data_IF_818518355145
#
_entry.id   IF_818518355145
#
_cell.length_a   1.000
_cell.length_b   1.000
_cell.length_c   1.000
_cell.angle_alpha   90.00
_cell.angle_beta   90.00
_cell.angle_gamma   90.00
#
_symmetry.space_group_name_H-M   'P 1'
#
loop_
_entity.id
_entity.type
_entity.pdbx_description
1 polymer ?
#
# COMPACT_ATOMS: atom_id res chain seq x y z
N UNK A 1 50.68 -14.89 -18.71
CA UNK A 1 50.12 -14.25 -17.44
C UNK A 1 48.36 -13.32 -17.84
N UNK A 2 48.06 -13.52 -18.65
CA UNK A 2 47.16 -13.17 -19.48
C UNK A 2 45.58 -13.08 -18.53
N UNK A 3 45.63 -15.16 -18.66
CA UNK A 3 44.41 -15.75 -18.46
C UNK A 3 43.85 -15.40 -17.00
N UNK A 4 44.90 -15.48 -15.68
CA UNK A 4 44.36 -15.35 -14.34
C UNK A 4 43.66 -13.73 -14.42
N UNK A 5 43.63 -12.85 -15.12
CA UNK A 5 43.16 -11.44 -14.59
C UNK A 5 41.87 -11.69 -15.17
N UNK A 6 41.59 -12.40 -16.51
CA UNK A 6 40.30 -12.66 -16.88
C UNK A 6 39.42 -13.34 -15.96
N UNK A 7 40.03 -14.55 -15.55
CA UNK A 7 39.21 -15.14 -14.12
C UNK A 7 38.54 -14.63 -12.91
N UNK A 8 39.48 -13.45 -12.88
CA UNK A 8 38.95 -12.55 -11.35
C UNK A 8 38.51 -11.50 -12.02
N UNK A 9 38.33 -11.38 -13.28
CA UNK A 9 37.50 -9.66 -13.32
C UNK A 9 36.09 -11.03 -14.02
N UNK A 10 35.85 -11.71 -14.33
CA UNK A 10 34.87 -13.16 -14.53
C UNK A 10 33.93 -12.97 -13.05
N UNK A 11 35.09 -13.87 -12.20
CA UNK A 11 34.90 -14.30 -10.74
C UNK A 11 33.94 -12.52 -10.16
N UNK A 12 34.71 -11.76 -10.04
CA UNK A 12 34.15 -10.28 -9.76
C UNK A 12 32.83 -9.62 -10.17
N UNK A 13 32.57 -9.89 -11.76
CA UNK A 13 31.67 -9.35 -12.45
C UNK A 13 30.41 -10.43 -12.36
N UNK A 14 30.52 -11.75 -12.31
CA UNK A 14 29.70 -12.95 -12.03
C UNK A 14 28.76 -12.90 -11.02
N UNK A 15 29.31 -12.55 -9.48
CA UNK A 15 28.19 -12.20 -8.27
C UNK A 15 27.24 -11.00 -8.30
N UNK A 16 27.80 -10.07 -8.98
CA UNK A 16 26.84 -8.54 -9.19
C UNK A 16 26.20 -8.58 -10.65
N UNK A 17 25.86 -9.62 -11.22
CA UNK A 17 24.98 -10.37 -12.29
C UNK A 17 23.85 -11.11 -11.48
N UNK A 18 24.47 -12.42 -10.62
CA UNK A 18 23.60 -13.40 -10.37
C UNK A 18 23.06 -12.88 -8.86
N UNK A 19 23.92 -11.79 -8.12
CA UNK A 19 23.11 -11.12 -6.77
C UNK A 19 22.05 -10.07 -7.49
N UNK A 20 21.39 -10.13 -8.11
CA UNK A 20 20.06 -9.32 -8.41
C UNK A 20 18.98 -9.92 -7.21
N UNK A 21 19.49 -9.75 -6.04
CA UNK A 21 18.92 -9.88 -5.03
C UNK A 21 17.49 -9.54 -5.46
N UNK A 22 16.27 -10.16 -5.21
CA UNK A 22 14.89 -10.17 -5.29
C UNK A 22 14.82 -9.56 -3.90
N UNK A 23 14.47 -8.04 -3.91
CA UNK A 23 14.24 -7.72 -2.72
C UNK A 23 13.19 -7.89 -1.85
N UNK A 24 13.09 -8.36 -0.77
CA UNK A 24 11.47 -8.44 -0.67
C UNK A 24 11.43 -7.43 -0.32
N UNK A 25 9.86 -6.44 -0.82
CA UNK A 25 9.14 -5.81 -0.76
C UNK A 25 7.82 -5.50 -0.30
N UNK A 26 7.51 -5.11 1.48
CA UNK A 26 6.37 -4.77 1.89
C UNK A 26 5.33 -3.55 1.26
N UNK A 27 4.34 -3.18 0.17
CA UNK A 27 4.08 -3.04 -0.15
C UNK A 27 2.49 -2.71 1.09
N UNK A 28 1.87 -1.31 1.41
CA UNK A 28 0.76 -1.35 2.24
C UNK A 28 0.00 -0.52 2.25
N UNK A 29 -1.43 -0.75 1.87
CA UNK A 29 -2.94 -0.35 1.65
C UNK A 29 -3.69 -0.51 2.74
N UNK A 30 -3.99 1.01 3.44
CA UNK A 30 -5.01 0.73 4.38
C UNK A 30 -6.30 1.71 4.35
N UNK A 31 -6.23 1.87 2.88
CA UNK A 31 -8.05 2.03 2.46
C UNK A 31 -7.89 1.62 0.65
N UNK A 32 -9.07 1.23 0.02
CA UNK A 32 -9.43 0.46 -1.30
C UNK A 32 -9.36 2.13 -2.55
N UNK A 33 -10.17 2.06 -3.52
CA UNK A 33 -10.13 3.20 -4.06
C UNK A 33 -8.59 3.69 -4.82
N UNK A 34 -8.37 4.69 -5.10
CA UNK A 34 -7.14 5.32 -5.41
C UNK A 34 -5.89 5.12 -4.97
N UNK A 35 -6.40 4.98 -3.44
CA UNK A 35 -4.76 4.15 -2.40
C UNK A 35 -4.49 2.89 -2.88
N UNK A 36 -5.61 1.86 -3.33
CA UNK A 36 -5.52 0.54 -3.38
C UNK A 36 -4.91 0.32 -5.07
N UNK A 37 -5.31 1.47 -5.67
CA UNK A 37 -5.08 1.45 -7.22
C UNK A 37 -3.85 1.88 -7.66
N UNK A 38 -3.12 3.01 -6.68
CA UNK A 38 -1.37 3.56 -7.10
C UNK A 38 -0.66 2.47 -6.25
N UNK A 39 -0.78 1.67 -5.38
CA UNK A 39 -0.23 0.36 -4.26
C UNK A 39 -0.26 -0.87 -5.15
N UNK A 40 -1.10 -1.07 -5.96
CA UNK A 40 -1.32 -1.99 -7.22
C UNK A 40 -0.52 -1.93 -7.69
N UNK A 41 -0.46 -1.17 -8.68
CA UNK A 41 0.54 -0.35 -9.64
C UNK A 41 2.17 -0.21 -9.30
N UNK A 42 1.68 0.16 -8.22
CA UNK A 42 3.31 0.36 -7.94
C UNK A 42 4.01 -0.96 -7.44
N UNK A 43 3.36 -2.32 -6.60
CA UNK A 43 3.75 -3.46 -6.61
C UNK A 43 3.54 -4.06 -7.88
N UNK A 44 3.02 -4.09 -8.98
CA UNK A 44 2.83 -4.63 -10.05
C UNK A 44 4.33 -4.13 -10.67
N UNK A 45 4.76 -2.85 -11.00
CA UNK A 45 6.32 -2.32 -11.44
C UNK A 45 7.15 -3.32 -10.64
N UNK A 46 7.23 -3.02 -9.58
CA UNK A 46 8.38 -3.37 -8.22
C UNK A 46 8.50 -4.89 -8.40
N UNK A 47 7.40 -5.77 -9.01
CA UNK A 47 7.42 -7.43 -9.40
C UNK A 47 8.20 -7.20 -10.64
N UNK A 48 7.60 -6.84 -11.57
CA UNK A 48 8.53 -6.77 -13.13
C UNK A 48 9.59 -6.71 -13.18
N UNK A 49 10.05 -5.60 -12.42
CA UNK A 49 11.68 -5.47 -11.81
C UNK A 49 12.75 -6.54 -11.21
N UNK A 50 11.67 -7.65 -10.99
CA UNK A 50 12.39 -8.95 -10.18
C UNK A 50 12.29 -9.09 -8.31
N UNK A 51 11.60 -8.12 -8.42
CA UNK A 51 11.72 -7.84 -6.62
C UNK A 51 10.14 -8.86 -6.39
N UNK A 52 10.61 -9.49 -4.88
CA UNK A 52 9.47 -10.23 -4.29
C UNK A 52 8.60 -9.26 -3.17
N UNK A 53 7.38 -8.86 -3.93
CA UNK A 53 6.84 -8.22 -3.37
C UNK A 53 5.28 -9.23 -2.85
N UNK A 54 5.26 -8.50 -1.29
CA UNK A 54 4.17 -8.27 -0.75
C UNK A 54 2.92 -7.46 -0.73
N UNK A 55 1.80 -7.50 -0.70
CA UNK A 55 0.64 -6.17 -0.24
C UNK A 55 0.01 -6.64 1.01
N UNK A 56 0.37 -5.76 1.95
CA UNK A 56 -0.45 -5.79 3.26
C UNK A 56 -2.20 -4.97 2.69
N UNK A 57 -2.66 -5.66 2.88
CA UNK A 57 -4.27 -4.55 2.67
C UNK A 57 -4.50 -4.81 4.46
N UNK A 58 -4.67 -3.40 5.02
CA UNK A 58 -5.11 -3.38 6.15
C UNK A 58 -6.48 -2.39 6.02
N UNK A 59 -7.48 -3.05 6.42
CA UNK A 59 -8.82 -2.92 6.68
C UNK A 59 -9.87 -4.00 5.68
N UNK A 60 -11.00 -3.72 6.07
CA UNK A 60 -12.35 -4.40 4.98
C UNK A 60 -12.01 -3.74 3.90
N UNK A 61 -12.32 -5.12 2.62
CA UNK A 61 -11.98 -4.99 1.42
C UNK A 61 -13.42 -3.40 1.13
N UNK A 62 -13.25 -2.91 1.42
CA UNK A 62 -14.30 -1.57 0.88
C UNK A 62 -13.56 -1.06 -0.28
N UNK A 63 -14.12 -0.90 -1.20
CA UNK A 63 -13.58 0.05 -2.60
C UNK A 63 -12.27 -1.21 -2.94
N UNK A 64 -12.25 -1.91 -2.86
CA UNK A 64 -11.19 -2.66 -3.25
C UNK A 64 -12.13 -3.30 -4.99
N UNK A 65 -11.45 -3.36 -5.99
CA UNK A 65 -12.14 -3.38 -7.38
C UNK A 65 -12.31 -4.90 -7.42
N UNK A 66 -12.92 -5.90 -8.02
CA UNK A 66 -12.85 -7.02 -8.16
C UNK A 66 -11.74 -7.48 -8.54
N UNK A 67 -11.27 -8.97 -7.99
CA UNK A 67 -9.88 -9.41 -8.28
C UNK A 67 -9.46 -9.40 -9.82
N UNK A 68 -8.56 -9.03 -10.75
CA UNK A 68 -8.10 -9.32 -11.34
C UNK A 68 -7.24 -10.46 -10.94
N UNK A 69 -6.17 -11.02 -12.02
CA UNK A 69 -5.65 -12.20 -11.59
C UNK A 69 -4.30 -11.13 -11.48
N UNK A 70 -3.94 -11.13 -10.01
CA UNK A 70 -2.35 -10.30 -9.08
C UNK A 70 -1.51 -11.48 -9.28
N UNK A 71 -0.01 -10.75 -9.66
CA UNK A 71 0.63 -11.55 -10.21
C UNK A 71 1.80 -11.59 -8.51
N UNK A 72 1.64 -10.78 -7.48
CA UNK A 72 2.07 -10.92 -6.39
C UNK A 72 1.28 -11.08 -4.71
N UNK A 73 2.13 -11.57 -3.56
CA UNK A 73 1.42 -12.20 -3.17
C UNK A 73 0.74 -11.09 -2.44
N UNK A 74 -0.15 -11.34 -1.50
CA UNK A 74 -1.82 -10.82 -1.04
C UNK A 74 -1.99 -10.96 0.64
N UNK A 75 -1.67 -10.32 1.39
CA UNK A 75 -1.83 -10.76 2.92
C UNK A 75 -2.93 -9.29 3.01
N UNK A 76 -3.95 -9.84 3.71
CA UNK A 76 -5.35 -9.43 4.03
C UNK A 76 -4.81 -9.27 5.75
N UNK A 77 -5.16 -8.10 6.23
CA UNK A 77 -4.98 -7.76 8.11
C UNK A 77 -5.69 -6.91 8.26
N UNK A 78 -7.00 -7.85 8.87
CA UNK A 78 -7.86 -7.25 9.48
C UNK A 78 -7.74 -6.86 10.85
N UNK A 79 -8.10 -5.14 11.35
CA UNK A 79 -7.96 -4.51 12.43
C UNK A 79 -9.40 -5.14 13.62
N UNK A 80 -9.02 -4.69 15.02
CA UNK A 80 -9.94 -5.36 15.96
C UNK A 80 -11.32 -4.89 15.85
N UNK A 81 -12.29 -5.24 16.29
CA UNK A 81 -13.49 -5.02 15.85
C UNK A 81 -13.98 -3.71 16.33
N UNK A 82 -13.62 -3.35 17.51
CA UNK A 82 -13.74 -2.07 18.06
C UNK A 82 -13.30 -0.58 17.13
N UNK A 83 -12.01 -0.97 16.74
CA UNK A 83 -11.11 0.17 15.95
C UNK A 83 -11.62 -0.12 14.29
N UNK A 84 -12.62 -1.31 14.22
CA UNK A 84 -12.92 -1.35 12.34
C UNK A 84 -14.77 -0.43 12.63
N UNK A 85 -14.91 -0.60 13.77
CA UNK A 85 -16.33 0.00 14.44
C UNK A 85 -16.44 1.73 14.31
N UNK A 86 -15.11 1.86 15.12
CA UNK A 86 -14.89 3.48 14.64
C UNK A 86 -14.48 3.81 13.80
N UNK A 87 -13.39 3.28 12.86
CA UNK A 87 -13.14 3.55 11.74
C UNK A 87 -14.53 3.52 10.54
N UNK A 88 -15.88 2.31 10.12
CA UNK A 88 -16.43 2.23 9.61
C UNK A 88 -17.83 3.77 10.00
N UNK A 89 -17.97 4.05 11.42
CA UNK A 89 -18.62 4.73 11.61
C UNK A 89 -17.96 6.61 11.39
N UNK A 90 -16.90 6.82 11.66
CA UNK A 90 -15.82 7.78 10.84
C UNK A 90 -16.06 8.09 9.56
N UNK A 91 -16.12 6.89 8.71
CA UNK A 91 -16.31 6.49 7.30
C UNK A 91 -17.93 7.35 6.70
N UNK A 92 -18.60 6.57 7.36
CA UNK A 92 -20.22 6.85 6.88
C UNK A 92 -20.48 8.32 7.16
N UNK A 93 -20.01 8.79 8.31
CA UNK A 93 -20.21 10.02 8.74
C UNK A 93 -19.74 10.83 7.50
N UNK A 94 -18.41 10.87 6.93
CA UNK A 94 -17.77 11.57 5.47
C UNK A 94 -18.58 11.50 4.81
N UNK A 95 -19.40 10.44 4.62
CA UNK A 95 -19.65 9.74 3.18
C UNK A 95 -21.10 10.98 3.17
N UNK A 96 -21.68 10.59 4.57
CA UNK A 96 -23.44 11.20 4.67
C UNK A 96 -22.75 12.92 4.39
N UNK A 97 -22.02 13.25 5.02
CA UNK A 97 -21.90 14.54 5.01
C UNK A 97 -21.40 15.14 3.47
N UNK A 98 -20.67 14.85 2.89
CA UNK A 98 -20.46 14.94 1.56
C UNK A 98 -21.95 14.48 0.46
N UNK A 99 -22.22 13.64 0.76
CA UNK A 99 -23.81 13.88 0.23
C UNK A 99 -24.69 14.63 0.52
N UNK A 100 -25.07 15.05 1.62
CA UNK A 100 -25.59 16.27 1.95
C UNK A 100 -25.06 17.51 1.51
N UNK A 101 -23.63 17.84 1.49
CA UNK A 101 -23.01 18.95 0.90
C UNK A 101 -23.34 19.25 -0.77
N UNK A 102 -23.19 17.85 -0.99
CA UNK A 102 -23.24 17.89 -2.53
C UNK A 102 -25.28 18.01 -2.64
N UNK A 103 -25.87 17.65 -2.25
CA UNK A 103 -27.27 18.12 -2.15
C UNK A 103 -27.72 19.60 -1.78
N UNK A 104 -27.01 19.46 -1.15
CA UNK A 104 -26.88 21.33 -0.47
C UNK A 104 -26.14 22.12 -1.65
N UNK A 105 -25.50 21.98 -2.23
CA UNK A 105 -24.48 22.66 -2.79
C UNK A 105 -25.41 22.76 -4.17
N UNK A 106 -26.46 22.17 -4.26
CA UNK A 106 -27.70 22.34 -5.60
C UNK A 106 -29.11 23.82 -4.73
N UNK A 107 -28.39 24.73 -3.67
CA UNK A 107 -29.16 25.02 -2.76
C UNK A 107 -28.00 25.37 -2.29
N UNK A 108 -26.87 26.46 -3.01
CA UNK A 108 -26.06 27.46 -2.33
C UNK A 108 -24.45 26.84 -1.78
N UNK A 109 -23.40 27.22 -2.05
CA UNK A 109 -22.11 27.22 -2.09
C UNK A 109 -21.82 27.15 0.01
N UNK A 110 -21.04 26.70 0.67
CA UNK A 110 -20.01 27.24 1.34
C UNK A 110 -19.26 26.26 1.60
N UNK A 111 -18.16 26.80 1.94
CA UNK A 111 -16.56 25.99 2.23
C UNK A 111 -17.04 25.32 4.01
N UNK A 112 -16.54 24.31 3.13
CA UNK A 112 -16.22 23.05 4.69
C UNK A 112 -14.80 22.85 4.55
N UNK A 113 -14.34 23.13 5.44
CA UNK A 113 -12.58 23.15 5.90
C UNK A 113 -12.72 22.30 6.93
N UNK A 114 -12.36 21.23 6.87
CA UNK A 114 -12.81 20.13 8.07
C UNK A 114 -11.77 19.51 8.19
N UNK A 115 -11.05 19.08 9.57
CA UNK A 115 -9.22 18.77 10.00
C UNK A 115 -9.50 17.39 9.41
N UNK A 116 -8.54 16.66 8.99
CA UNK A 116 -8.53 14.93 8.58
C UNK A 116 -7.81 15.07 10.28
N UNK A 117 -8.25 14.19 11.34
CA UNK A 117 -7.49 13.52 12.42
C UNK A 117 -6.34 12.62 12.06
N UNK A 118 -5.41 13.41 12.15
CA UNK A 118 -4.08 12.89 12.48
C UNK A 118 -3.69 11.56 13.28
N UNK A 119 -4.16 10.42 12.24
CA UNK A 119 -3.27 9.48 12.90
C UNK A 119 -2.16 9.26 13.69
N UNK A 120 -2.25 10.01 15.14
CA UNK A 120 -1.39 9.73 15.77
C UNK A 120 -0.77 7.85 15.55
N UNK A 121 0.08 7.81 15.44
CA UNK A 121 0.81 6.22 15.12
C UNK A 121 1.39 6.11 16.66
N UNK A 122 1.17 5.76 17.57
CA UNK A 122 1.57 5.57 18.81
C UNK A 122 2.38 4.58 18.76
N UNK A 123 3.55 4.66 18.23
CA UNK A 123 4.91 3.77 18.05
C UNK A 123 5.25 2.99 19.68
N UNK A 124 4.92 2.42 20.38
CA UNK A 124 5.01 1.59 21.67
C UNK A 124 6.35 0.78 21.14
N UNK A 125 7.26 0.89 21.84
CA UNK A 125 8.91 0.14 21.48
C UNK A 125 8.40 -1.56 22.04
N UNK A 126 8.70 -2.32 20.68
CA UNK A 126 9.16 -3.91 21.17
C UNK A 126 10.25 -3.90 21.98
N UNK A 127 10.38 -4.46 23.14
CA UNK A 127 11.50 -4.94 23.65
C UNK A 127 11.39 -6.16 22.94
N UNK A 128 12.95 -6.74 22.45
CA UNK A 128 13.43 -7.55 22.04
C UNK A 128 13.58 -8.55 23.71
#
# INVERSE_FOLDING_TARGET
MAGKGMLLLAGFLLPGFLLSEATKILTASSLGGSHYLLLDRVSQILQDHGHNVTMLLYGEEFLIPEKNEISYKVISWLPPEDHRKDFNNTFDFFVTEALHAYCSCSVGSLLVSLPFPSLVLSSSPISI
#
